data_IF_994318312651
#
_entry.id   IF_994318312651
#
_cell.length_a   1.000
_cell.length_b   1.000
_cell.length_c   1.000
_cell.angle_alpha   90.00
_cell.angle_beta   90.00
_cell.angle_gamma   90.00
#
_symmetry.space_group_name_H-M   'P 1'
#
loop_
_entity.id
_entity.type
_entity.pdbx_description
1 polymer ?
#
# COMPACT_ATOMS: atom_id res chain seq x y z
N UNK A 1 -10.67 19.99 -0.69
CA UNK A 1 -10.82 18.42 -0.32
C UNK A 1 -12.16 17.78 -0.53
N UNK A 2 -12.57 16.77 -1.29
CA UNK A 2 -14.03 16.08 -1.06
C UNK A 2 -14.49 15.62 0.21
N UNK A 3 -15.27 15.42 0.22
CA UNK A 3 -15.69 15.04 2.02
C UNK A 3 -16.07 13.38 1.72
N UNK A 4 -15.06 13.11 2.13
CA UNK A 4 -14.70 11.17 2.00
C UNK A 4 -15.87 10.76 3.08
N UNK A 5 -16.53 11.06 3.88
CA UNK A 5 -17.38 10.40 4.59
C UNK A 5 -18.61 10.81 4.14
N UNK A 6 -19.26 11.43 2.72
CA UNK A 6 -20.42 11.24 2.29
C UNK A 6 -20.15 10.80 0.74
N UNK A 7 -19.04 9.73 0.70
CA UNK A 7 -18.96 8.37 -0.23
C UNK A 7 -19.41 7.24 0.56
N UNK A 8 -20.14 6.25 0.03
CA UNK A 8 -20.57 5.18 0.21
C UNK A 8 -19.40 3.91 0.27
N UNK A 9 -19.54 2.91 0.80
CA UNK A 9 -18.20 1.81 1.56
C UNK A 9 -17.67 1.59 -0.24
N UNK A 10 -17.94 1.53 -0.99
CA UNK A 10 -17.65 0.81 -2.28
C UNK A 10 -16.67 1.60 -2.85
N UNK A 11 -17.58 2.68 -3.21
CA UNK A 11 -16.26 4.11 -3.79
C UNK A 11 -15.31 4.09 -2.89
N UNK A 12 -15.25 4.21 -1.55
CA UNK A 12 -14.48 4.48 -0.95
C UNK A 12 -13.19 3.45 -1.03
N UNK A 13 -13.61 2.43 -1.41
CA UNK A 13 -12.72 1.04 -1.28
C UNK A 13 -12.04 1.15 -2.35
N UNK A 14 -12.58 1.92 -3.63
CA UNK A 14 -11.66 1.80 -5.11
C UNK A 14 -10.90 2.78 -4.86
N UNK A 15 -11.15 3.95 -4.19
CA UNK A 15 -10.72 5.09 -4.04
C UNK A 15 -9.29 4.79 -3.65
N UNK A 16 -9.18 3.63 -2.22
CA UNK A 16 -8.33 4.03 -1.51
C UNK A 16 -7.48 2.49 -2.27
N UNK A 17 -8.25 1.92 -3.31
CA UNK A 17 -7.13 1.03 -3.85
C UNK A 17 -6.42 1.58 -4.91
N UNK A 18 -6.95 2.87 -5.44
CA UNK A 18 -5.83 3.15 -6.84
C UNK A 18 -5.20 3.86 -6.33
N UNK A 19 -5.41 4.66 -4.88
CA UNK A 19 -4.13 5.68 -4.22
C UNK A 19 -3.08 4.73 -3.80
N UNK A 20 -3.80 3.42 -3.31
CA UNK A 20 -2.74 2.66 -2.98
C UNK A 20 -1.65 1.96 -4.32
N UNK A 21 -2.48 1.90 -5.52
CA UNK A 21 -1.56 1.24 -6.29
C UNK A 21 -0.78 2.58 -7.12
N UNK A 22 -1.32 4.05 -7.14
CA UNK A 22 -0.35 4.51 -7.42
C UNK A 22 0.89 4.64 -6.57
N UNK A 23 0.47 4.75 -5.30
CA UNK A 23 1.91 5.09 -4.28
C UNK A 23 3.31 3.57 -4.64
N UNK A 24 2.72 2.44 -4.67
CA UNK A 24 3.33 1.79 -5.24
C UNK A 24 4.25 1.59 -6.43
N UNK A 25 3.54 1.93 -7.31
CA UNK A 25 4.09 2.65 -8.74
C UNK A 25 4.98 3.61 -9.02
N UNK A 26 4.78 4.43 -7.95
CA UNK A 26 5.62 5.26 -7.69
C UNK A 26 6.74 5.35 -6.97
N UNK A 27 6.79 4.29 -6.02
CA UNK A 27 8.13 4.07 -5.06
C UNK A 27 9.16 2.92 -6.66
N UNK A 28 8.03 2.03 -7.04
CA UNK A 28 8.89 1.21 -7.81
C UNK A 28 9.91 1.81 -9.05
N UNK A 29 9.02 3.50 -9.15
CA UNK A 29 9.93 4.68 -9.99
C UNK A 29 11.13 5.07 -10.00
N UNK A 30 11.23 5.22 -7.91
CA UNK A 30 11.63 5.92 -7.41
C UNK A 30 13.49 4.53 -7.17
N UNK A 31 13.87 4.18 -7.91
CA UNK A 31 15.25 3.90 -7.96
C UNK A 31 16.19 4.11 -7.19
N UNK A 32 16.33 5.46 -7.48
CA UNK A 32 16.97 6.21 -6.12
C UNK A 32 16.95 6.08 -4.90
N UNK A 33 15.91 6.20 -4.17
CA UNK A 33 15.52 6.06 -3.53
C UNK A 33 15.83 4.76 -2.47
N UNK A 34 16.27 4.79 -1.31
CA UNK A 34 16.72 3.23 -0.37
C UNK A 34 15.76 2.98 0.43
N UNK A 35 14.95 1.77 0.89
CA UNK A 35 14.10 1.50 1.57
C UNK A 35 15.01 2.38 3.45
N UNK A 36 15.94 2.28 3.25
CA UNK A 36 16.49 2.90 4.66
C UNK A 36 15.80 4.18 4.98
N UNK A 37 16.39 4.97 3.14
CA UNK A 37 16.16 6.86 3.16
C UNK A 37 14.40 6.46 3.62
N UNK A 38 13.59 5.53 3.23
CA UNK A 38 11.98 6.13 3.20
C UNK A 38 11.96 6.02 4.61
N UNK A 39 12.66 4.54 4.88
CA UNK A 39 12.45 4.62 6.87
C UNK A 39 12.60 5.96 7.86
N UNK A 40 13.84 6.47 7.46
CA UNK A 40 14.04 7.44 7.72
C UNK A 40 13.61 8.48 7.87
N UNK A 41 12.96 8.71 6.60
CA UNK A 41 11.98 9.99 6.31
C UNK A 41 10.38 9.84 7.03
N UNK A 42 9.41 8.64 6.86
CA UNK A 42 8.49 8.52 6.74
C UNK A 42 8.09 7.29 7.42
N UNK A 43 9.36 6.46 8.38
CA UNK A 43 8.85 5.95 9.57
C UNK A 43 8.23 4.27 8.80
N UNK A 44 8.00 4.32 7.50
CA UNK A 44 8.18 2.94 6.69
C UNK A 44 8.96 2.54 5.62
N UNK A 45 8.70 1.80 5.19
CA UNK A 45 9.54 1.29 3.77
C UNK A 45 8.80 0.49 3.08
N UNK A 46 9.35 0.19 1.95
CA UNK A 46 8.53 -0.56 0.45
C UNK A 46 8.22 -1.42 1.13
N UNK A 47 9.22 -2.73 2.00
CA UNK A 47 8.56 -4.25 3.00
C UNK A 47 7.61 -3.92 3.70
N UNK A 48 7.16 -3.04 4.46
CA UNK A 48 5.98 -2.89 5.70
C UNK A 48 4.99 -2.32 4.82
N UNK A 49 5.22 -1.89 3.53
CA UNK A 49 4.04 -2.04 2.15
C UNK A 49 3.32 -3.20 2.20
N UNK A 50 4.30 -4.14 1.95
CA UNK A 50 4.01 -5.52 1.65
C UNK A 50 3.43 -6.44 2.80
N UNK A 51 3.90 -6.36 4.05
CA UNK A 51 3.55 -6.67 5.33
C UNK A 51 2.05 -5.69 5.66
N UNK A 52 1.33 -4.78 5.03
CA UNK A 52 -0.08 -4.30 5.23
C UNK A 52 -0.49 -4.80 4.17
N UNK A 53 -0.09 -5.33 2.96
CA UNK A 53 -0.68 -5.56 2.42
C UNK A 53 -1.37 -7.45 2.75
N UNK A 54 -0.24 -8.21 3.04
CA UNK A 54 -0.63 -9.65 3.98
C UNK A 54 -1.28 -9.26 4.93
N UNK A 55 -1.44 -8.44 5.62
CA UNK A 55 -2.41 -8.27 7.16
C UNK A 55 -3.66 -8.03 6.56
N UNK A 56 -3.68 -6.84 5.26
CA UNK A 56 -5.28 -6.72 4.99
C UNK A 56 -5.95 -8.36 4.57
N UNK A 57 -5.29 -8.60 3.97
CA UNK A 57 -5.21 -9.95 3.48
C UNK A 57 -5.77 -11.15 4.46
N UNK A 58 -4.96 -11.08 5.48
CA UNK A 58 -5.52 -12.18 6.41
C UNK A 58 -6.81 -11.68 7.15
N UNK A 59 -6.91 -9.87 6.84
CA UNK A 59 -8.91 -10.41 7.66
C UNK A 59 -9.81 -10.30 6.65
N UNK A 60 -9.55 -11.08 5.78
CA UNK A 60 -10.25 -11.48 4.81
C UNK A 60 -10.06 -12.97 4.96
N UNK A 61 -9.42 -13.48 5.33
CA UNK A 61 -9.20 -15.21 5.19
C UNK A 61 -8.85 -15.44 3.75
N UNK A 62 -7.69 -14.55 3.15
CA UNK A 62 -6.35 -14.77 1.95
C UNK A 62 -5.51 -15.00 2.77
N UNK A 63 -4.83 -16.06 2.28
CA UNK A 63 -3.58 -16.09 2.40
C UNK A 63 -2.58 -15.70 1.36
N UNK A 64 -1.79 -14.94 1.48
CA UNK A 64 -0.74 -14.56 0.42
C UNK A 64 0.22 -14.76 0.85
N UNK A 65 1.85 -15.32 0.61
CA UNK A 65 2.79 -15.59 0.97
C UNK A 65 3.43 -13.87 0.28
N UNK A 66 4.59 -13.63 1.83
CA UNK A 66 4.82 -12.13 1.79
C UNK A 66 5.80 -11.66 0.70
N UNK A 67 6.19 -13.03 0.26
CA UNK A 67 7.62 -12.83 -1.40
C UNK A 67 6.18 -12.20 -2.37
N UNK A 68 5.47 -12.78 -2.42
CA UNK A 68 4.19 -12.56 -3.74
C UNK A 68 3.56 -10.75 -2.97
N UNK A 69 3.49 -10.44 -2.40
CA UNK A 69 3.39 -9.87 -1.53
C UNK A 69 3.99 -8.40 -2.27
N UNK A 70 5.70 -8.45 -2.47
CA UNK A 70 6.65 -7.59 -2.34
C UNK A 70 6.87 -7.12 -3.55
N UNK A 71 6.11 -8.10 -4.77
CA UNK A 71 5.94 -8.14 -6.16
C UNK A 71 5.11 -6.75 -7.08
N UNK A 72 4.15 -6.50 -5.74
CA UNK A 72 3.30 -5.53 -6.34
C UNK A 72 3.15 -3.85 -5.80
#
# INVERSE_FOLDING_TARGET
MTEIKTLDTETQTELEAAAFRTLVAHLQKRTDVQNIDLMNLAGFCRNCLSKYYVSAAGEQDIQIEYEDARER
#
